data_IF_476323510252
#
_entry.id   IF_476323510252
#
_cell.length_a   1.000
_cell.length_b   1.000
_cell.length_c   1.000
_cell.angle_alpha   90.00
_cell.angle_beta   90.00
_cell.angle_gamma   90.00
#
_symmetry.space_group_name_H-M   'P 1'
#
loop_
_entity.id
_entity.type
_entity.pdbx_description
1 polymer ?
#
# COMPACT_ATOMS: atom_id res chain seq x y z
N UNK A 1 8.75 11.37 -33.01
CA UNK A 1 9.93 10.49 -31.75
C UNK A 1 9.33 10.88 -30.29
N UNK A 2 8.90 12.14 -30.10
CA UNK A 2 8.54 12.86 -28.86
C UNK A 2 7.17 12.21 -28.07
N UNK A 3 6.18 12.23 -29.20
CA UNK A 3 4.98 11.69 -28.74
C UNK A 3 4.81 9.93 -27.71
N UNK A 4 5.72 9.24 -28.47
CA UNK A 4 6.15 7.97 -27.86
C UNK A 4 6.52 8.21 -26.61
N UNK A 5 7.90 8.83 -25.82
CA UNK A 5 8.16 9.62 -25.18
C UNK A 5 7.50 9.94 -23.91
N UNK A 6 6.26 11.05 -24.30
CA UNK A 6 5.26 11.34 -23.31
C UNK A 6 4.70 10.40 -23.30
N UNK A 7 3.96 9.65 -23.64
CA UNK A 7 3.04 8.34 -23.86
C UNK A 7 3.70 7.56 -22.65
N UNK A 8 4.99 7.12 -23.20
CA UNK A 8 5.35 6.11 -21.57
C UNK A 8 5.70 6.76 -20.55
N UNK A 9 5.94 8.27 -19.86
CA UNK A 9 6.12 8.43 -18.85
C UNK A 9 4.55 8.70 -18.36
N UNK A 10 3.62 9.24 -19.44
CA UNK A 10 1.83 9.19 -18.99
C UNK A 10 1.89 8.05 -18.13
N UNK A 11 2.04 7.23 -18.94
CA UNK A 11 1.91 5.57 -18.73
C UNK A 11 2.13 4.85 -17.56
N UNK A 12 3.92 5.56 -17.00
CA UNK A 12 4.08 5.27 -15.51
C UNK A 12 3.31 5.94 -14.41
N UNK A 13 3.28 7.48 -15.17
CA UNK A 13 1.97 8.14 -13.91
C UNK A 13 1.01 7.52 -13.43
N UNK A 14 0.40 7.32 -15.02
CA UNK A 14 -1.04 6.17 -14.89
C UNK A 14 -0.65 5.37 -13.57
N UNK A 15 0.04 4.59 -14.11
CA UNK A 15 0.41 3.64 -13.30
C UNK A 15 0.84 3.68 -11.96
N UNK A 16 1.41 4.88 -11.36
CA UNK A 16 1.49 5.21 -9.88
C UNK A 16 0.44 5.49 -9.03
N UNK A 17 -0.29 6.59 -9.72
CA UNK A 17 -1.58 6.93 -9.31
C UNK A 17 -3.19 6.16 -9.17
N UNK A 18 -3.26 5.17 -9.91
CA UNK A 18 -3.86 4.78 -10.88
C UNK A 18 -4.19 2.99 -9.73
N UNK A 19 -2.29 2.89 -9.51
CA UNK A 19 -2.70 1.60 -8.87
C UNK A 19 -1.60 1.07 -7.76
N UNK A 20 -0.36 1.62 -7.97
CA UNK A 20 0.39 1.47 -6.57
C UNK A 20 0.05 2.38 -5.52
N UNK A 21 -0.37 3.75 -6.09
CA UNK A 21 -0.69 4.21 -4.53
C UNK A 21 -2.21 3.54 -3.68
N UNK A 22 -3.50 3.22 -4.46
CA UNK A 22 -4.03 2.64 -4.06
C UNK A 22 -4.28 1.25 -3.33
N UNK A 23 -3.11 0.36 -4.33
CA UNK A 23 -2.83 -0.91 -3.56
C UNK A 23 -2.18 -0.65 -2.37
N UNK A 24 -1.23 0.53 -1.71
CA UNK A 24 -0.62 0.87 -0.59
C UNK A 24 -1.43 1.13 0.47
N UNK A 25 -2.39 2.17 -0.24
CA UNK A 25 -3.70 1.99 0.97
C UNK A 25 -4.48 1.49 1.21
N UNK A 26 -4.48 0.46 0.30
CA UNK A 26 -5.30 -0.69 0.69
C UNK A 26 -4.56 -1.39 1.84
N UNK A 27 -3.21 -1.72 1.53
CA UNK A 27 -2.62 -2.10 2.59
C UNK A 27 -2.25 -2.15 3.85
N UNK A 28 -2.24 -0.40 3.98
CA UNK A 28 -1.99 0.24 5.39
C UNK A 28 -3.36 -0.08 6.12
N UNK A 29 -4.89 0.10 4.97
CA UNK A 29 -5.89 -0.03 6.12
C UNK A 29 -5.81 -1.44 6.61
N UNK A 30 -5.78 -2.17 5.48
CA UNK A 30 -5.60 -3.29 6.22
C UNK A 30 -4.95 -3.97 7.76
N UNK A 31 -3.86 -3.39 7.54
CA UNK A 31 -2.89 -3.03 8.59
C UNK A 31 -3.64 -2.66 9.49
N UNK A 32 -3.66 -1.34 9.68
CA UNK A 32 -4.33 -0.96 10.58
C UNK A 32 -5.72 -1.68 11.57
N UNK A 33 -6.68 -1.87 10.59
CA UNK A 33 -7.86 -2.75 10.72
C UNK A 33 -8.34 -3.65 11.55
N UNK A 34 -6.85 -4.84 11.04
CA UNK A 34 -6.27 -6.22 11.90
C UNK A 34 -5.99 -5.63 13.83
N UNK A 35 -4.96 -4.85 13.54
CA UNK A 35 -4.21 -4.07 14.55
C UNK A 35 -5.37 -4.10 15.43
N UNK A 36 -6.60 -3.15 15.18
CA UNK A 36 -7.28 -2.32 16.34
C UNK A 36 -8.25 -3.79 16.58
N UNK A 37 -8.51 -4.45 15.98
CA UNK A 37 -9.83 -5.71 16.28
C UNK A 37 -8.72 -6.46 16.97
N UNK A 38 -7.27 -6.91 16.99
CA UNK A 38 -7.11 -7.23 18.21
C UNK A 38 -6.50 -6.69 19.39
N UNK A 39 -6.14 -5.10 19.31
CA UNK A 39 -6.39 -4.41 20.27
C UNK A 39 -7.38 -4.63 21.16
N UNK A 40 -8.86 -4.54 20.57
CA UNK A 40 -10.01 -4.76 20.82
C UNK A 40 -10.00 -6.34 22.05
N UNK A 41 -9.73 -7.16 21.25
CA UNK A 41 -10.02 -8.34 21.96
C UNK A 41 -9.13 -8.59 23.18
N UNK A 42 -8.03 -8.07 23.58
CA UNK A 42 -7.09 -8.02 24.15
C UNK A 42 -7.83 -7.14 25.47
N UNK A 43 -7.99 -5.72 25.04
CA UNK A 43 -8.41 -4.33 25.87
C UNK A 43 -9.76 -5.17 26.72
N UNK A 44 -10.74 -6.18 25.95
CA UNK A 44 -11.91 -6.95 26.01
C UNK A 44 -11.87 -8.06 26.97
N UNK A 45 -10.69 -8.67 27.03
CA UNK A 45 -10.17 -9.78 27.32
C UNK A 45 -11.42 -10.97 26.85
N UNK A 46 -11.76 -11.01 25.94
CA UNK A 46 -12.91 -11.74 25.55
C UNK A 46 -11.99 -13.03 24.13
N UNK A 47 -11.99 -13.99 25.51
CA UNK A 47 -11.72 -15.27 25.15
C UNK A 47 -12.61 -16.32 24.43
N UNK A 48 -13.98 -15.66 24.48
CA UNK A 48 -14.96 -17.05 23.09
C UNK A 48 -15.46 -15.84 22.55
N UNK A 49 -15.40 -15.91 21.23
CA UNK A 49 -16.47 -15.07 20.09
C UNK A 49 -17.54 -15.93 19.20
N UNK A 50 -18.37 -14.95 19.25
CA UNK A 50 -19.85 -15.61 18.79
C UNK A 50 -20.14 -14.40 17.18
N UNK A 51 -19.80 -14.55 15.84
CA UNK A 51 -19.86 -13.92 14.94
C UNK A 51 -20.31 -14.09 13.98
N UNK A 52 -20.44 -13.53 12.81
CA UNK A 52 -20.72 -13.98 11.63
C UNK A 52 -19.95 -13.61 10.61
N UNK A 53 -19.84 -14.76 10.18
CA UNK A 53 -18.71 -15.17 9.47
C UNK A 53 -19.21 -15.23 7.99
N UNK A 54 -18.45 -14.15 6.86
CA UNK A 54 -18.88 -14.36 5.44
C UNK A 54 -18.25 -15.37 4.52
N UNK A 55 -19.06 -16.54 4.26
CA UNK A 55 -18.49 -17.70 3.23
C UNK A 55 -17.93 -17.09 1.80
N UNK A 56 -18.42 -15.91 1.63
CA UNK A 56 -18.35 -15.34 0.04
C UNK A 56 -19.63 -15.18 -0.50
N UNK A 57 -20.04 -14.15 -1.71
CA UNK A 57 -21.26 -14.00 -2.46
C UNK A 57 -21.84 -13.64 -1.40
N UNK A 58 -22.06 -12.42 -0.24
CA UNK A 58 -22.71 -12.21 0.73
C UNK A 58 -23.53 -13.86 1.56
N UNK A 59 -23.17 -14.55 1.43
CA UNK A 59 -23.72 -15.77 2.49
C UNK A 59 -22.51 -15.55 4.01
N UNK A 60 -23.69 -15.84 4.60
CA UNK A 60 -23.15 -15.18 6.50
C UNK A 60 -23.31 -16.29 6.80
N UNK A 61 -22.27 -17.20 7.92
CA UNK A 61 -22.35 -18.15 8.90
C UNK A 61 -22.72 -17.90 9.66
N UNK A 62 -22.73 -18.71 11.02
CA UNK A 62 -22.83 -17.73 12.66
C UNK A 62 -21.64 -19.03 12.85
N UNK A 63 -20.73 -18.30 13.86
CA UNK A 63 -19.05 -19.15 14.60
C UNK A 63 -19.18 -18.90 15.88
N UNK A 64 -18.81 -19.95 16.33
CA UNK A 64 -18.46 -19.79 17.80
C UNK A 64 -17.04 -20.07 17.83
N UNK A 65 -16.21 -19.33 18.27
CA UNK A 65 -15.02 -19.56 18.43
C UNK A 65 -14.54 -19.68 19.46
N UNK A 66 -14.13 -20.37 20.62
CA UNK A 66 -14.05 -21.20 21.77
C UNK A 66 -13.09 -20.39 22.35
N UNK A 67 -11.68 -20.01 21.08
CA UNK A 67 -10.35 -19.33 22.04
C UNK A 67 -9.64 -18.33 20.93
N UNK A 68 -10.26 -17.03 21.54
CA UNK A 68 -9.35 -16.29 20.53
C UNK A 68 -8.13 -15.90 20.77
N UNK A 69 -7.68 -16.20 22.18
CA UNK A 69 -6.14 -15.64 22.15
C UNK A 69 -5.14 -16.43 21.52
N UNK A 70 -5.23 -17.08 20.56
CA UNK A 70 -4.76 -17.34 19.37
C UNK A 70 -5.45 -17.32 18.19
N UNK A 71 -4.62 -16.59 17.32
CA UNK A 71 -4.67 -16.18 15.78
C UNK A 71 -4.15 -16.50 14.91
N UNK A 72 -4.60 -16.93 13.76
CA UNK A 72 -3.90 -17.57 12.44
C UNK A 72 -3.22 -15.57 11.09
N UNK A 73 -2.42 -15.77 11.34
CA UNK A 73 -2.09 -14.44 10.66
C UNK A 73 -1.04 -14.81 9.54
N UNK A 74 -1.35 -14.23 8.32
CA UNK A 74 -0.54 -14.76 6.75
C UNK A 74 0.60 -13.74 6.89
N UNK A 75 1.90 -14.81 6.89
CA UNK A 75 2.94 -14.65 6.74
C UNK A 75 3.56 -14.24 5.10
N UNK A 76 2.71 -14.67 4.45
CA UNK A 76 2.96 -14.65 3.06
C UNK A 76 3.22 -15.77 2.63
N UNK A 77 3.08 -16.19 1.17
CA UNK A 77 3.61 -17.49 0.37
C UNK A 77 1.96 -18.66 0.59
N UNK A 78 1.14 -18.30 0.81
CA UNK A 78 0.23 -19.04 1.47
C UNK A 78 0.53 -19.63 3.16
N UNK A 79 1.70 -19.15 3.62
CA UNK A 79 1.77 -19.81 4.86
C UNK A 79 1.00 -18.87 6.36
N UNK A 80 0.43 -19.78 7.04
CA UNK A 80 -0.25 -18.76 8.16
C UNK A 80 0.56 -19.68 9.45
N UNK A 81 0.72 -18.32 10.41
CA UNK A 81 1.50 -18.96 11.13
C UNK A 81 0.63 -18.58 13.05
N UNK A 82 0.18 -19.30 13.71
CA UNK A 82 -0.55 -19.12 14.78
C UNK A 82 0.30 -18.19 15.98
N UNK A 83 -0.38 -17.08 16.45
CA UNK A 83 0.43 -16.23 17.34
C UNK A 83 -0.19 -16.03 18.20
N UNK A 84 0.30 -15.49 19.14
CA UNK A 84 -0.76 -14.98 20.37
C UNK A 84 -1.09 -13.34 20.00
N UNK A 85 -1.95 -12.83 21.08
CA UNK A 85 -2.32 -11.37 20.36
C UNK A 85 -0.94 -10.48 20.77
N UNK A 86 -0.08 -10.74 21.93
CA UNK A 86 1.19 -9.73 21.98
C UNK A 86 2.23 -9.67 20.74
N UNK A 87 2.24 -11.29 20.27
CA UNK A 87 3.20 -11.42 19.40
C UNK A 87 2.60 -11.41 17.87
N UNK A 88 0.96 -11.38 17.62
CA UNK A 88 0.31 -10.44 16.57
C UNK A 88 0.58 -9.01 16.01
N UNK A 89 0.64 -8.10 17.35
CA UNK A 89 0.89 -7.19 17.61
C UNK A 89 2.41 -6.40 17.29
N UNK A 90 3.21 -7.24 17.59
CA UNK A 90 4.78 -6.88 17.53
C UNK A 90 4.81 -7.45 16.27
N UNK A 91 4.34 -8.54 15.29
CA UNK A 91 4.51 -8.52 13.94
C UNK A 91 4.08 -7.14 12.98
N UNK A 92 2.85 -7.15 13.27
CA UNK A 92 1.89 -6.18 12.41
C UNK A 92 3.23 -4.76 12.55
N UNK A 93 3.68 -4.67 13.84
CA UNK A 93 4.34 -3.35 13.78
C UNK A 93 5.45 -3.64 12.87
N UNK A 94 6.45 -4.51 13.02
CA UNK A 94 7.31 -4.42 12.15
C UNK A 94 7.36 -4.92 10.24
N UNK A 95 6.34 -5.21 10.40
CA UNK A 95 5.86 -5.04 9.00
C UNK A 95 5.22 -3.54 8.56
N UNK A 96 4.34 -2.81 9.10
CA UNK A 96 4.28 -1.34 9.10
C UNK A 96 5.40 -0.76 8.52
N UNK A 97 6.66 -0.74 9.92
CA UNK A 97 7.58 -0.61 9.33
C UNK A 97 8.23 -0.52 8.28
N UNK A 98 8.03 -1.73 7.94
CA UNK A 98 9.43 -2.53 6.64
C UNK A 98 8.81 -2.10 5.31
N UNK A 99 7.06 -1.84 5.03
CA UNK A 99 6.70 -1.25 4.55
C UNK A 99 6.83 -0.19 3.95
N UNK A 100 6.48 0.82 5.23
CA UNK A 100 6.98 2.11 5.19
C UNK A 100 8.65 2.55 5.01
N UNK A 101 9.60 1.61 5.50
CA UNK A 101 11.30 2.17 4.23
C UNK A 101 10.85 1.45 2.98
N UNK A 102 10.12 0.66 2.64
CA UNK A 102 9.63 0.00 0.92
C UNK A 102 9.46 1.23 0.28
N UNK A 103 8.43 2.18 1.32
CA UNK A 103 7.51 3.38 0.30
C UNK A 103 8.82 4.39 0.06
N UNK A 104 9.30 4.41 1.22
CA UNK A 104 10.79 5.91 1.94
C UNK A 104 11.31 5.73 0.32
N UNK A 105 12.06 4.15 -0.07
CA UNK A 105 13.06 3.90 -1.04
C UNK A 105 12.65 4.23 -2.48
N UNK A 106 10.88 3.55 -2.97
CA UNK A 106 10.50 3.58 -3.98
C UNK A 106 10.12 5.25 -4.35
N UNK A 107 9.39 5.84 -3.60
CA UNK A 107 9.47 7.36 -3.46
C UNK A 107 11.05 8.23 -3.69
N UNK A 108 11.86 7.93 -2.97
CA UNK A 108 13.09 8.56 -3.59
C UNK A 108 13.69 8.20 -4.89
N UNK A 109 13.51 6.80 -5.40
CA UNK A 109 13.89 6.46 -6.76
C UNK A 109 12.97 6.65 -7.43
N UNK A 110 11.97 7.03 -7.62
CA UNK A 110 10.98 7.83 -8.82
C UNK A 110 11.23 9.54 -8.45
N UNK A 111 11.79 9.65 -7.58
CA UNK A 111 11.90 11.01 -7.43
C UNK A 111 13.16 11.40 -8.34
N UNK A 112 14.23 10.46 -8.10
CA UNK A 112 15.54 10.77 -9.01
C UNK A 112 15.35 10.46 -10.85
N UNK A 113 14.54 9.16 -11.45
CA UNK A 113 14.05 9.54 -12.14
C UNK A 113 13.53 10.13 -12.50
N UNK A 114 12.14 11.22 -12.33
CA UNK A 114 11.43 12.06 -12.84
C UNK A 114 13.14 13.17 -12.92
N UNK A 115 13.51 13.57 -11.67
CA UNK A 115 14.88 14.60 -12.06
C UNK A 115 15.77 14.50 -13.50
N UNK A 116 16.10 13.00 -12.93
CA UNK A 116 16.87 12.63 -14.63
C UNK A 116 15.91 12.78 -16.01
N UNK A 117 15.37 12.52 -16.14
CA UNK A 117 14.26 12.78 -17.01
C UNK A 117 14.38 14.18 -17.38
N UNK A 118 13.58 14.87 -16.66
CA UNK A 118 13.74 16.18 -16.78
C UNK A 118 15.08 16.84 -17.16
N UNK A 119 15.99 16.90 -16.41
CA UNK A 119 17.28 17.19 -16.99
C UNK A 119 17.83 16.80 -17.95
N UNK A 120 17.74 15.51 -18.85
CA UNK A 120 17.36 15.00 -20.14
C UNK A 120 16.80 15.86 -21.27
N UNK A 121 15.28 15.90 -20.80
CA UNK A 121 14.49 16.61 -21.49
C UNK A 121 14.82 18.37 -22.07
N UNK A 122 15.39 18.92 -20.38
CA UNK A 122 16.02 20.44 -20.78
C UNK A 122 17.09 20.57 -21.59
N UNK A 123 18.18 19.40 -21.04
CA UNK A 123 19.35 19.25 -22.29
C UNK A 123 18.94 19.29 -23.49
N UNK A 124 18.35 18.58 -23.80
CA UNK A 124 17.88 18.26 -25.53
C UNK A 124 17.13 19.41 -25.82
N UNK A 125 16.13 20.12 -25.15
CA UNK A 125 15.06 21.65 -25.35
C UNK A 125 16.53 22.54 -26.01
N UNK A 126 17.74 22.52 -24.82
CA UNK A 126 18.70 23.97 -25.04
C UNK A 126 19.42 23.60 -26.75
N UNK A 127 19.72 22.21 -26.46
CA UNK A 127 20.57 22.32 -28.06
C UNK A 127 19.57 22.03 -29.38
N UNK A 128 18.30 22.07 -29.18
CA UNK A 128 17.66 22.25 -29.85
C UNK A 128 16.73 23.55 -30.35
N UNK A 129 17.36 24.48 -29.54
CA UNK A 129 16.86 26.08 -29.48
C UNK A 129 15.08 25.80 -29.13
N UNK A 130 14.62 24.87 -28.88
CA UNK A 130 13.13 24.70 -28.51
C UNK A 130 12.66 25.84 -27.51
N UNK A 131 11.54 27.04 -27.95
CA UNK A 131 11.25 27.54 -27.07
C UNK A 131 10.78 26.79 -25.94
N UNK A 132 10.78 27.04 -24.50
CA UNK A 132 9.81 26.49 -23.15
C UNK A 132 8.14 26.58 -23.21
N UNK A 133 7.78 25.79 -22.95
CA UNK A 133 6.59 25.57 -22.82
C UNK A 133 6.35 25.89 -22.03
N UNK A 134 4.76 27.07 -21.66
CA UNK A 134 4.25 27.53 -20.63
C UNK A 134 3.61 26.67 -19.82
N UNK A 135 4.65 26.70 -18.64
CA UNK A 135 4.14 25.48 -17.76
C UNK A 135 2.47 25.71 -17.42
N UNK A 136 1.32 24.92 -17.90
CA UNK A 136 0.26 24.91 -17.62
C UNK A 136 0.12 24.68 -15.77
N UNK A 137 -0.42 25.69 -15.65
CA UNK A 137 -0.90 25.72 -13.98
C UNK A 137 -1.38 24.34 -13.61
N UNK A 138 -0.64 23.46 -13.10
CA UNK A 138 -1.71 22.49 -12.05
C UNK A 138 -2.69 22.66 -11.60
N UNK A 139 -3.76 22.76 -12.31
CA UNK A 139 -4.99 22.33 -11.64
C UNK A 139 -5.32 21.44 -10.31
N UNK A 140 -4.92 21.61 -9.30
CA UNK A 140 -5.33 21.02 -7.57
C UNK A 140 -6.56 20.90 -7.81
N UNK A 141 -6.89 19.37 -7.83
CA UNK A 141 -8.13 18.70 -7.14
C UNK A 141 -7.62 17.38 -6.72
#
# INVERSE_FOLDING_TARGET
MESLRHEKVQKFEEFVDLRLKPDLARAVAESSDLRKNIENLEKNSVTSLRTMVNLGSEVYMQAEVPDTQRIFVDIGLGFHVEFTWSEALKFISLREEKLEREIEEYTRLIASIKAQIKLVCEGIRELLEIPAEKTVEERIF
#
